data_IF_085859105191
#
_entry.id   IF_085859105191
#
_cell.length_a   1.000
_cell.length_b   1.000
_cell.length_c   1.000
_cell.angle_alpha   90.00
_cell.angle_beta   90.00
_cell.angle_gamma   90.00
#
_symmetry.space_group_name_H-M   'P 1'
#
loop_
_entity.id
_entity.type
_entity.pdbx_description
1 polymer ?
#
# COMPACT_ATOMS: atom_id res chain seq x y z
N UNK A 1 21.37 -0.02 7.24
CA UNK A 1 21.24 -1.23 7.90
C UNK A 1 19.85 -0.54 8.59
N UNK A 2 19.42 0.20 8.99
CA UNK A 2 18.22 0.95 9.54
C UNK A 2 16.92 0.95 8.44
N UNK A 3 17.60 1.45 7.11
CA UNK A 3 16.86 2.33 6.08
C UNK A 3 16.11 0.62 5.49
N UNK A 4 16.85 -0.69 5.58
CA UNK A 4 16.31 -1.89 4.35
C UNK A 4 15.37 -2.41 5.63
N UNK A 5 15.68 -2.12 7.01
CA UNK A 5 14.81 -2.96 7.75
C UNK A 5 13.56 -1.81 7.48
N UNK A 6 13.59 -0.91 7.82
CA UNK A 6 12.38 -0.17 7.75
C UNK A 6 11.56 0.01 6.36
N UNK A 7 12.08 -0.25 4.75
CA UNK A 7 11.61 -0.55 3.59
C UNK A 7 11.13 -2.42 4.09
N UNK A 8 11.87 -3.05 4.28
CA UNK A 8 10.81 -4.04 4.31
C UNK A 8 9.44 -3.97 5.56
N UNK A 9 10.11 -3.65 6.66
CA UNK A 9 8.22 -3.04 7.66
C UNK A 9 7.80 -3.26 7.31
N UNK A 10 7.91 -1.37 5.99
CA UNK A 10 7.08 -0.67 5.41
C UNK A 10 6.24 -1.80 4.23
N UNK A 11 6.99 -2.88 3.58
CA UNK A 11 6.58 -3.44 2.33
C UNK A 11 5.65 -4.72 2.86
N UNK A 12 6.00 -5.23 4.41
CA UNK A 12 4.95 -6.32 4.93
C UNK A 12 4.12 -5.89 5.70
N UNK A 13 3.65 -4.29 5.56
CA UNK A 13 2.82 -3.99 6.39
C UNK A 13 1.91 -3.85 5.27
N UNK A 14 2.43 -3.17 4.11
CA UNK A 14 1.56 -3.19 2.95
C UNK A 14 1.39 -4.18 2.26
N UNK A 15 1.53 -5.35 2.18
CA UNK A 15 1.27 -6.66 1.95
C UNK A 15 0.36 -7.30 3.17
N UNK A 16 0.68 -6.67 4.49
CA UNK A 16 -1.20 -7.13 5.06
C UNK A 16 -2.11 -6.64 5.63
N UNK A 17 -1.96 -5.09 5.24
CA UNK A 17 -3.03 -4.40 4.40
C UNK A 17 -3.83 -4.64 3.33
N UNK A 18 -3.10 -5.18 2.27
CA UNK A 18 -3.74 -5.51 1.38
C UNK A 18 -4.61 -6.57 1.40
N UNK A 19 -3.91 -7.70 2.22
CA UNK A 19 -4.49 -9.22 2.55
C UNK A 19 -5.40 -8.75 3.10
N UNK A 20 -5.35 -8.20 3.99
CA UNK A 20 -6.85 -7.42 5.23
C UNK A 20 -8.04 -7.01 4.24
N UNK A 21 -7.30 -6.29 3.31
CA UNK A 21 -9.01 -5.87 2.42
C UNK A 21 -9.08 -7.16 1.56
N UNK A 22 -8.89 -8.06 1.70
CA UNK A 22 -9.69 -9.02 0.98
C UNK A 22 -11.18 -10.08 1.99
N UNK A 23 -10.92 -9.65 3.36
CA UNK A 23 -12.08 -9.46 4.20
C UNK A 23 -12.98 -8.75 4.49
N UNK A 24 -14.42 -9.35 3.94
CA UNK A 24 -15.70 -8.64 4.25
C UNK A 24 -15.72 -7.90 5.26
N UNK A 25 -15.23 -7.73 6.03
CA UNK A 25 -15.55 -7.32 7.76
C UNK A 25 -14.93 -5.97 7.93
N UNK A 26 -13.52 -5.61 7.10
CA UNK A 26 -12.77 -4.19 7.61
C UNK A 26 -12.33 -3.80 6.26
N UNK A 27 -12.92 -4.45 5.16
CA UNK A 27 -12.48 -3.79 3.93
C UNK A 27 -12.15 -2.11 4.08
N UNK A 28 -12.65 -1.32 4.02
CA UNK A 28 -12.95 0.35 3.56
C UNK A 28 -11.40 0.42 4.97
N UNK A 29 -11.38 0.03 6.25
CA UNK A 29 -10.52 0.45 6.99
C UNK A 29 -9.07 -0.32 6.45
N UNK A 30 -8.87 -1.51 6.03
CA UNK A 30 -7.92 -2.22 5.11
C UNK A 30 -7.36 -1.19 3.73
N UNK A 31 -7.98 -0.80 3.46
CA UNK A 31 -8.26 0.14 2.39
C UNK A 31 -7.21 1.21 2.32
N UNK A 32 -7.35 2.01 3.53
CA UNK A 32 -7.10 3.49 4.26
C UNK A 32 -5.82 3.03 5.04
N UNK A 33 -5.26 1.84 5.59
CA UNK A 33 -4.36 1.52 6.38
C UNK A 33 -3.26 1.22 5.04
N UNK A 34 -3.39 0.44 3.77
CA UNK A 34 -3.10 0.09 2.79
C UNK A 34 -2.63 1.32 2.37
N UNK A 35 -3.28 2.13 2.04
CA UNK A 35 -2.92 4.07 1.06
C UNK A 35 -2.00 4.15 1.88
N UNK A 36 -2.23 4.31 3.40
CA UNK A 36 -1.23 5.05 4.80
C UNK A 36 -0.36 4.52 4.23
N UNK A 37 0.56 3.54 4.70
CA UNK A 37 1.65 2.75 4.85
C UNK A 37 2.43 2.36 3.25
N UNK A 38 1.56 2.94 2.18
CA UNK A 38 1.99 2.74 1.16
C UNK A 38 2.70 4.50 1.01
N UNK A 39 2.01 5.25 1.27
CA UNK A 39 2.46 7.19 1.64
C UNK A 39 3.59 7.03 2.26
N UNK A 40 3.68 6.06 3.63
CA UNK A 40 5.35 6.44 4.89
C UNK A 40 6.22 5.69 3.76
N UNK A 41 6.13 4.48 3.01
CA UNK A 41 6.89 4.16 1.96
C UNK A 41 7.50 5.04 1.13
N UNK A 42 6.30 5.83 0.49
CA UNK A 42 7.04 6.96 -0.42
C UNK A 42 7.92 7.77 0.14
N UNK A 43 7.87 8.37 1.47
CA UNK A 43 8.00 9.17 1.64
C UNK A 43 9.66 8.94 2.97
N UNK A 44 9.29 7.56 2.91
CA UNK A 44 11.27 7.00 2.99
C UNK A 44 11.99 6.78 2.34
N UNK A 45 11.59 6.53 0.99
CA UNK A 45 12.20 6.25 -0.34
C UNK A 45 13.02 7.75 -0.87
N UNK A 46 11.89 8.93 -1.08
CA UNK A 46 12.09 9.90 -1.16
C UNK A 46 13.62 10.61 -0.46
N UNK A 47 13.13 9.82 1.41
CA UNK A 47 14.33 10.88 2.14
C UNK A 47 15.50 10.22 2.46
N UNK A 48 15.70 8.44 1.45
CA UNK A 48 16.74 7.72 1.37
C UNK A 48 17.68 8.00 -0.13
N UNK A 49 16.92 9.00 -0.76
CA UNK A 49 17.22 9.44 -2.15
C UNK A 49 16.91 8.35 -3.30
N UNK A 50 16.27 7.75 -3.08
CA UNK A 50 15.63 6.31 -3.64
C UNK A 50 14.07 6.46 -4.92
N UNK A 51 14.63 7.91 -5.69
CA UNK A 51 13.58 8.35 -6.01
C UNK A 51 12.77 7.62 -7.18
N UNK A 52 13.63 7.00 -7.55
CA UNK A 52 13.03 5.95 -8.87
C UNK A 52 12.10 4.81 -8.36
N UNK A 53 12.71 4.17 -6.99
CA UNK A 53 11.74 3.11 -6.53
C UNK A 53 10.34 3.71 -6.13
N UNK A 54 10.75 4.94 -5.48
CA UNK A 54 9.33 5.65 -4.72
C UNK A 54 8.42 6.24 -5.91
N UNK A 55 9.05 6.70 -7.51
CA UNK A 55 7.89 6.60 -8.51
C UNK A 55 7.47 5.34 -8.62
N UNK A 56 7.57 3.96 -9.49
CA UNK A 56 7.45 2.72 -9.19
C UNK A 56 6.54 2.38 -7.62
N UNK A 57 6.50 3.01 -6.57
CA UNK A 57 6.01 2.42 -5.53
C UNK A 57 4.51 3.30 -5.92
N UNK A 58 4.49 4.67 -6.20
CA UNK A 58 3.70 5.32 -6.23
C UNK A 58 2.31 5.18 -7.41
N UNK A 59 3.11 4.82 -8.56
CA UNK A 59 2.71 4.43 -9.84
C UNK A 59 1.64 3.25 -9.37
N UNK A 60 2.38 1.90 -9.04
CA UNK A 60 1.80 0.91 -8.17
C UNK A 60 1.02 0.95 -7.77
N UNK A 61 0.51 1.76 -6.50
CA UNK A 61 -0.34 2.06 -5.85
C UNK A 61 -1.84 3.09 -6.49
N UNK A 62 -1.17 3.38 -7.26
CA UNK A 62 -1.97 4.20 -8.44
C UNK A 62 -3.09 3.76 -8.98
N UNK A 63 -2.50 2.21 -9.67
CA UNK A 63 -2.61 1.23 -10.80
C UNK A 63 -3.48 0.51 -9.50
N UNK A 64 -3.25 -0.10 -8.06
CA UNK A 64 -4.05 -0.97 -7.19
C UNK A 64 -5.62 -0.14 -6.83
N UNK A 65 -5.38 1.02 -6.86
CA UNK A 65 -7.14 1.96 -6.82
C UNK A 65 -8.41 1.32 -7.65
N UNK A 66 -8.13 0.76 -9.22
CA UNK A 66 -8.85 0.49 -9.91
C UNK A 66 -10.07 -0.70 -8.95
N UNK A 67 -8.58 -1.59 -8.70
CA UNK A 67 -8.84 -2.71 -8.24
C UNK A 67 -9.89 -2.98 -6.84
N UNK A 68 -9.02 -2.07 -6.08
CA UNK A 68 -9.62 -1.71 -5.29
C UNK A 68 -11.56 -1.17 -5.20
N UNK A 69 -11.74 -0.41 -6.26
CA UNK A 69 -12.91 -0.21 -6.83
C UNK A 69 -13.54 -1.38 -7.07
N UNK A 70 -13.46 -2.24 -8.28
CA UNK A 70 -13.71 -3.12 -8.68
C UNK A 70 -14.03 -4.48 -7.69
N UNK A 71 -13.39 -4.86 -6.72
CA UNK A 71 -13.66 -5.52 -5.66
C UNK A 71 -14.56 -5.07 -4.30
N UNK A 72 -14.66 -3.42 -4.30
CA UNK A 72 -15.71 -3.33 -3.79
C UNK A 72 -17.16 -3.34 -4.46
N UNK A 73 -16.82 -3.00 -5.53
CA UNK A 73 -18.36 -3.15 -6.68
C UNK A 73 -19.21 -4.64 -6.44
N UNK A 74 -17.85 -5.69 -6.83
CA UNK A 74 -18.14 -7.07 -6.46
C UNK A 74 -18.57 -7.29 -5.29
N UNK A 75 -18.50 -6.75 -3.97
CA UNK A 75 -18.76 -7.78 -2.66
C UNK A 75 -20.38 -6.88 -2.66
N UNK A 76 -21.23 -5.49 -2.94
CA UNK A 76 -22.22 -4.88 -2.95
C UNK A 76 -23.10 -5.52 -3.77
N UNK A 77 -22.84 -6.40 -5.02
CA UNK A 77 -24.30 -7.63 -5.48
C UNK A 77 -24.08 -8.82 -4.61
#
# INVERSE_FOLDING_TARGET
MTDVLAAVVASSALALALWGAWRPRFRAASYLVAGSVGLTLIGLLVVTGQTLMAISVAFLLAMGAPMVVFNHRRANR
#
